data_IF_432270046499
#
_entry.id   IF_432270046499
#
_cell.length_a   1.000
_cell.length_b   1.000
_cell.length_c   1.000
_cell.angle_alpha   90.00
_cell.angle_beta   90.00
_cell.angle_gamma   90.00
#
_symmetry.space_group_name_H-M   'P 1'
#
loop_
_entity.id
_entity.type
_entity.pdbx_description
1 polymer ?
#
# COMPACT_ATOMS: atom_id res chain seq x y z
N UNK A 1 -3.93 -16.44 -21.54
CA UNK A 1 -5.11 -17.03 -20.42
C UNK A 1 -6.13 -16.73 -20.60
N UNK A 2 -7.22 -16.33 -21.65
CA UNK A 2 -8.19 -16.16 -21.93
C UNK A 2 -9.42 -14.82 -21.57
N UNK A 3 -9.05 -14.36 -20.74
CA UNK A 3 -9.61 -13.05 -20.02
C UNK A 3 -9.71 -11.62 -21.37
N UNK A 4 -10.71 -10.75 -20.82
CA UNK A 4 -10.96 -9.72 -21.45
C UNK A 4 -9.86 -8.75 -20.64
N UNK A 5 -8.92 -8.04 -21.11
CA UNK A 5 -8.47 -6.61 -20.63
C UNK A 5 -8.13 -5.43 -21.50
N UNK A 6 -8.93 -4.19 -20.93
CA UNK A 6 -8.85 -3.39 -21.28
C UNK A 6 -7.59 -2.70 -21.81
N UNK A 7 -7.39 -0.72 -21.92
CA UNK A 7 -6.21 -0.10 -22.10
C UNK A 7 -6.13 0.46 -20.84
N UNK A 8 -4.75 0.72 -20.49
CA UNK A 8 -4.09 1.61 -19.69
C UNK A 8 -4.60 1.64 -17.57
N UNK A 9 -4.05 0.18 -18.17
CA UNK A 9 -4.34 -0.37 -16.43
C UNK A 9 -3.33 -0.19 -15.41
N UNK A 10 -3.79 0.53 -14.48
CA UNK A 10 -2.45 0.97 -13.33
C UNK A 10 -2.45 -0.32 -12.32
N UNK A 11 -1.53 -0.69 -11.23
CA UNK A 11 -1.42 -0.57 -10.11
C UNK A 11 0.45 -0.57 -9.94
N UNK A 12 0.21 -0.01 -8.57
CA UNK A 12 1.53 0.38 -8.27
C UNK A 12 2.48 -0.63 -7.45
N UNK A 13 2.16 -1.97 -7.21
CA UNK A 13 2.34 -2.70 -6.18
C UNK A 13 2.31 -4.15 -6.21
N UNK A 14 1.77 -4.80 -5.77
CA UNK A 14 1.38 -6.29 -5.82
C UNK A 14 -0.39 -5.98 -7.24
N UNK A 15 0.28 -7.06 -8.05
CA UNK A 15 -1.27 -6.83 -9.24
C UNK A 15 -2.94 -7.40 -8.18
N UNK A 16 -3.33 -7.93 -9.21
CA UNK A 16 -4.98 -8.61 -8.77
C UNK A 16 -4.20 -9.95 -8.92
N UNK A 17 -4.49 -10.81 -7.81
CA UNK A 17 -4.37 -12.56 -7.99
C UNK A 17 -6.19 -12.68 -8.80
N UNK A 18 -5.57 -13.87 -9.68
CA UNK A 18 -6.97 -14.21 -10.27
C UNK A 18 -7.24 -15.59 -9.59
N UNK A 19 -7.95 -16.32 -8.94
CA UNK A 19 -8.02 -17.64 -8.04
C UNK A 19 -9.12 -18.09 -9.09
N UNK A 20 -8.66 -19.01 -9.89
CA UNK A 20 -9.36 -19.81 -10.39
C UNK A 20 -9.21 -19.42 -12.18
N UNK A 21 -10.36 -19.25 -12.91
CA UNK A 21 -10.01 -18.78 -14.22
C UNK A 21 -9.73 -17.72 -14.84
N UNK A 22 -8.57 -17.60 -15.62
CA UNK A 22 -8.69 -15.88 -16.08
C UNK A 22 -9.74 -15.92 -17.25
N UNK A 23 -10.24 -17.01 -17.95
CA UNK A 23 -11.06 -16.47 -19.01
C UNK A 23 -12.70 -16.16 -18.52
N UNK A 24 -12.51 -16.43 -17.30
CA UNK A 24 -14.35 -15.28 -16.43
C UNK A 24 -13.68 -14.32 -15.68
N UNK A 25 -12.63 -13.27 -16.21
CA UNK A 25 -11.69 -12.10 -15.71
C UNK A 25 -12.02 -11.40 -17.29
N UNK A 26 -12.95 -10.16 -16.78
CA UNK A 26 -13.27 -9.00 -17.72
C UNK A 26 -12.65 -7.92 -16.76
N UNK A 27 -11.70 -6.96 -17.58
CA UNK A 27 -11.90 -5.79 -16.90
C UNK A 27 -11.30 -4.81 -18.47
N UNK A 28 -12.04 -3.41 -17.98
CA UNK A 28 -12.09 -2.26 -19.00
C UNK A 28 -11.27 -1.83 -19.13
N UNK A 29 -11.35 -0.19 -19.69
CA UNK A 29 -10.09 0.79 -19.81
C UNK A 29 -9.97 1.32 -19.02
N UNK A 30 -8.81 1.86 -18.69
CA UNK A 30 -8.55 3.12 -17.20
C UNK A 30 -8.48 2.50 -15.78
N UNK A 31 -8.69 1.18 -15.47
CA UNK A 31 -9.03 0.63 -14.28
C UNK A 31 -7.70 0.91 -13.70
N UNK A 32 -7.75 0.90 -12.25
CA UNK A 32 -6.63 1.11 -10.89
C UNK A 32 -7.14 -0.11 -10.07
N UNK A 33 -6.12 -0.94 -9.75
CA UNK A 33 -6.03 -1.64 -9.21
C UNK A 33 -4.76 -1.50 -7.23
N UNK A 34 -5.01 -1.38 -6.38
CA UNK A 34 -4.27 -1.93 -5.18
C UNK A 34 -3.85 -2.84 -4.98
N UNK A 35 -3.33 -3.10 -3.61
CA UNK A 35 -2.37 -4.02 -3.42
C UNK A 35 -3.47 -4.76 -3.58
N UNK A 36 -2.76 -6.47 -3.28
CA UNK A 36 -3.25 -7.70 -3.04
C UNK A 36 -4.76 -7.80 -3.05
N UNK A 37 -5.26 -7.60 -4.47
CA UNK A 37 -6.84 -7.50 -4.22
C UNK A 37 -7.13 -9.08 -5.21
N UNK A 38 -7.78 -9.85 -4.88
CA UNK A 38 -8.56 -11.18 -5.27
C UNK A 38 -9.59 -10.93 -6.07
N UNK A 39 -9.34 -11.86 -7.45
CA UNK A 39 -10.42 -12.09 -8.26
C UNK A 39 -10.25 -13.52 -8.49
N UNK A 40 -11.99 -13.14 -7.67
CA UNK A 40 -12.36 -15.21 -7.36
C UNK A 40 -13.08 -15.74 -8.50
N UNK A 41 -13.22 -16.70 -9.28
CA UNK A 41 -14.10 -16.66 -10.16
C UNK A 41 -14.60 -18.12 -10.05
N UNK A 42 -14.49 -18.78 -9.32
CA UNK A 42 -14.99 -20.21 -9.14
C UNK A 42 -15.17 -20.65 -7.48
N UNK A 43 -16.08 -20.90 -6.78
CA UNK A 43 -16.54 -21.19 -5.49
C UNK A 43 -17.21 -23.07 -5.59
N UNK A 44 -17.44 -23.39 -4.62
CA UNK A 44 -17.91 -24.52 -4.89
C UNK A 44 -19.17 -24.40 -4.77
N UNK A 45 -20.25 -22.90 -5.12
CA UNK A 45 -21.35 -22.79 -6.00
C UNK A 45 -20.82 -22.84 -7.36
N UNK A 46 -20.34 -22.84 -7.94
CA UNK A 46 -19.85 -22.59 -9.59
C UNK A 46 -19.21 -21.51 -10.18
N UNK A 47 -18.97 -21.60 -11.42
CA UNK A 47 -17.82 -20.24 -11.41
C UNK A 47 -18.92 -19.47 -12.35
N UNK A 48 -18.39 -18.09 -12.33
CA UNK A 48 -19.07 -16.84 -12.91
C UNK A 48 -17.81 -15.79 -12.95
N UNK A 49 -18.02 -14.99 -14.03
CA UNK A 49 -17.57 -13.55 -14.52
C UNK A 49 -17.49 -12.70 -13.44
N UNK A 50 -16.19 -12.49 -13.40
CA UNK A 50 -15.74 -10.89 -12.45
C UNK A 50 -15.90 -9.79 -13.48
N UNK A 51 -16.71 -9.00 -13.57
CA UNK A 51 -16.23 -7.71 -14.49
C UNK A 51 -16.21 -6.68 -13.94
N UNK A 52 -15.01 -6.04 -14.50
CA UNK A 52 -14.65 -4.34 -13.60
C UNK A 52 -14.67 -3.48 -15.28
N UNK A 53 -15.66 -2.43 -14.94
CA UNK A 53 -16.35 -1.79 -15.86
C UNK A 53 -14.77 -0.83 -16.10
N UNK A 54 -15.60 0.07 -17.00
CA UNK A 54 -14.39 1.25 -17.37
C UNK A 54 -14.20 2.18 -16.03
N UNK A 55 -13.12 2.78 -15.71
CA UNK A 55 -12.59 3.53 -14.78
C UNK A 55 -13.25 3.33 -13.67
N UNK A 56 -13.33 2.17 -13.15
CA UNK A 56 -13.36 1.43 -12.04
C UNK A 56 -11.93 1.48 -11.24
N UNK A 57 -11.97 1.29 -9.92
CA UNK A 57 -10.94 1.63 -9.02
C UNK A 57 -11.07 0.38 -7.88
N UNK A 58 -10.36 -0.66 -7.68
CA UNK A 58 -10.47 -1.77 -7.31
C UNK A 58 -9.30 -1.61 -5.92
N UNK A 59 -9.06 -1.18 -4.68
CA UNK A 59 -8.57 -0.80 -3.25
C UNK A 59 -7.65 -2.30 -3.30
N UNK A 60 -6.57 -1.74 -2.18
CA UNK A 60 -6.04 -3.06 -1.48
C UNK A 60 -7.16 -3.82 -0.53
N UNK A 61 -6.68 -5.26 -0.73
CA UNK A 61 -7.14 -6.26 -0.21
C UNK A 61 -8.80 -6.55 -0.34
N UNK A 62 -9.15 -6.13 -1.86
CA UNK A 62 -10.89 -6.37 -2.56
C UNK A 62 -10.62 -7.48 -2.85
N UNK A 63 -11.48 -7.95 -2.33
CA UNK A 63 -11.82 -9.70 -3.03
C UNK A 63 -13.38 -9.41 -3.45
N UNK A 64 -13.29 -10.17 -4.85
CA UNK A 64 -14.17 -9.81 -6.12
C UNK A 64 -14.81 -11.05 -6.25
N UNK A 65 -15.95 -11.71 -5.71
CA UNK A 65 -16.21 -13.12 -5.97
C UNK A 65 -16.82 -13.22 -7.26
N UNK A 66 -17.22 -15.07 -7.42
CA UNK A 66 -17.65 -15.08 -8.72
C UNK A 66 -18.69 -14.53 -9.01
N UNK A 67 -18.89 -13.85 -10.42
CA UNK A 67 -20.18 -13.69 -10.85
C UNK A 67 -20.23 -12.24 -10.75
N UNK A 68 -19.27 -11.31 -9.75
CA UNK A 68 -19.63 -9.79 -9.35
C UNK A 68 -19.25 -8.72 -10.25
N UNK A 69 -20.17 -7.69 -10.12
CA UNK A 69 -19.53 -6.61 -11.81
C UNK A 69 -19.61 -5.38 -10.79
N UNK A 70 -18.26 -4.34 -10.77
CA UNK A 70 -17.83 -3.32 -10.49
C UNK A 70 -18.20 -2.52 -11.23
N UNK A 71 -19.31 -1.50 -11.58
CA UNK A 71 -19.96 -0.55 -11.93
C UNK A 71 -18.63 0.77 -12.51
N UNK A 72 -19.31 1.06 -14.16
CA UNK A 72 -17.99 2.20 -14.67
C UNK A 72 -17.58 2.96 -13.46
N UNK A 73 -16.39 3.41 -13.39
CA UNK A 73 -15.79 4.52 -11.72
C UNK A 73 -16.33 4.46 -10.56
N UNK A 74 -16.47 2.73 -10.34
CA UNK A 74 -16.78 2.76 -9.11
C UNK A 74 -15.77 2.87 -8.58
N UNK A 75 -15.27 2.72 -7.04
CA UNK A 75 -14.70 2.76 -6.27
C UNK A 75 -15.16 1.37 -5.36
N UNK A 76 -13.93 0.45 -5.22
CA UNK A 76 -13.77 -0.60 -4.27
C UNK A 76 -12.89 -0.15 -3.39
N UNK A 77 -13.36 0.36 -2.21
CA UNK A 77 -12.28 0.94 -1.16
C UNK A 77 -11.20 -0.34 -0.47
N UNK A 78 -10.36 -0.53 0.31
CA UNK A 78 -9.61 -1.12 1.00
C UNK A 78 -10.46 -2.20 1.79
N UNK A 79 -10.15 -3.73 1.53
CA UNK A 79 -11.26 -4.49 1.87
C UNK A 79 -12.33 -4.69 1.62
N UNK A 80 -13.15 -4.05 0.68
CA UNK A 80 -14.15 -4.44 -0.15
C UNK A 80 -14.54 -5.71 -0.30
N UNK A 81 -15.74 -6.40 0.10
CA UNK A 81 -16.03 -7.47 -0.49
C UNK A 81 -17.19 -7.21 -1.44
N UNK A 82 -17.11 -7.70 -2.73
CA UNK A 82 -17.80 -8.09 -3.79
C UNK A 82 -18.32 -9.46 -3.42
N UNK A 83 -19.79 -9.68 -3.47
CA UNK A 83 -20.79 -10.88 -3.22
C UNK A 83 -21.00 -11.32 -4.35
N UNK A 84 -21.44 -12.45 -4.34
CA UNK A 84 -21.54 -13.11 -5.84
C UNK A 84 -22.58 -12.50 -6.34
N UNK A 85 -22.00 -12.53 -7.70
CA UNK A 85 -23.41 -12.54 -8.70
C UNK A 85 -23.80 -10.46 -8.64
N UNK A 86 -23.53 -9.75 -7.45
CA UNK A 86 -24.08 -8.41 -7.04
C UNK A 86 -23.32 -7.49 -8.51
N UNK A 87 -24.14 -6.72 -8.68
CA UNK A 87 -23.93 -5.57 -9.44
C UNK A 87 -23.50 -4.37 -8.67
N UNK A 88 -22.04 -3.68 -8.83
CA UNK A 88 -22.06 -2.24 -7.93
C UNK A 88 -21.88 -1.15 -8.56
N UNK A 89 -23.38 -0.29 -8.44
CA UNK A 89 -23.38 1.15 -9.07
C UNK A 89 -22.28 1.76 -9.78
N UNK A 90 -22.70 2.23 -10.68
CA UNK A 90 -21.44 3.46 -11.31
C UNK A 90 -20.66 4.62 -10.26
N UNK A 91 -20.08 4.35 -10.36
CA UNK A 91 -19.48 5.69 -9.48
C UNK A 91 -19.95 5.99 -8.32
N UNK A 92 -20.05 4.68 -7.96
CA UNK A 92 -20.48 4.32 -6.46
C UNK A 92 -18.99 3.99 -5.12
N UNK A 93 -19.28 4.50 -3.95
CA UNK A 93 -18.15 4.46 -3.08
C UNK A 93 -18.48 3.25 -2.27
N UNK A 94 -17.68 1.96 -2.30
CA UNK A 94 -18.20 0.77 -1.72
C UNK A 94 -16.50 0.59 -0.45
N UNK A 95 -16.46 0.01 0.68
CA UNK A 95 -15.39 -0.09 1.74
C UNK A 95 -16.08 -1.48 2.74
N UNK A 96 -14.66 -2.14 2.78
CA UNK A 96 -14.82 -3.45 4.07
C UNK A 96 -15.48 -4.34 3.90
N UNK A 97 -16.03 -5.15 4.61
CA UNK A 97 -17.23 -6.17 4.33
C UNK A 97 -18.21 -6.09 5.60
N UNK A 98 -19.19 -6.14 5.76
CA UNK A 98 -20.50 -6.23 6.89
C UNK A 98 -21.45 -7.11 6.14
N UNK A 99 -21.70 -8.12 7.35
CA UNK A 99 -22.55 -9.20 7.25
C UNK A 99 -22.29 -9.81 5.66
N UNK A 100 -21.32 -10.01 5.21
CA UNK A 100 -20.96 -10.72 3.61
C UNK A 100 -20.74 -10.07 2.00
N UNK A 101 -21.09 -8.56 2.52
CA UNK A 101 -20.99 -7.38 1.27
C UNK A 101 -20.47 -6.36 1.86
N UNK A 102 -20.07 -5.50 0.92
CA UNK A 102 -19.20 -4.06 1.25
C UNK A 102 -19.97 -3.03 1.78
N UNK A 103 -19.71 -2.29 2.44
CA UNK A 103 -20.63 -1.29 2.83
C UNK A 103 -20.55 0.13 2.27
N UNK A 104 -21.57 0.71 1.28
CA UNK A 104 -21.59 1.88 0.48
C UNK A 104 -21.54 2.98 1.13
N UNK A 105 -20.80 3.90 0.70
CA UNK A 105 -20.51 5.10 1.42
C UNK A 105 -21.18 6.46 1.05
N UNK A 106 -21.26 5.89 -0.68
CA UNK A 106 -21.83 6.65 -1.31
C UNK A 106 -22.16 6.00 -3.01
N UNK A 107 -23.96 5.85 -2.90
CA UNK A 107 -24.82 5.60 -3.48
C UNK A 107 -24.18 5.96 -5.02
N UNK A 108 -24.71 5.11 -6.55
CA UNK A 108 -24.26 5.51 -7.81
C UNK A 108 -25.55 5.81 -8.24
N UNK A 109 -24.83 6.37 -9.75
CA UNK A 109 -25.84 6.93 -10.44
C UNK A 109 -27.33 6.20 -10.56
N UNK A 110 -27.14 4.58 -10.57
CA UNK A 110 -28.25 3.71 -10.89
C UNK A 110 -28.91 3.84 -9.87
N UNK A 111 -28.85 4.25 -8.14
CA UNK A 111 -29.37 3.80 -7.54
C UNK A 111 -30.52 4.81 -6.72
N UNK A 112 -30.86 5.67 -7.96
CA UNK A 112 -31.68 6.81 -7.95
C UNK A 112 -33.03 5.99 -8.17
N UNK A 113 -33.99 4.81 -7.11
CA UNK A 113 -35.75 5.14 -7.38
C UNK A 113 -36.15 6.33 -7.94
N UNK A 114 -37.32 6.73 -8.79
CA UNK A 114 -37.96 7.94 -9.09
C UNK A 114 -38.63 8.53 -8.07
N UNK A 115 -39.12 7.95 -6.93
CA UNK A 115 -39.30 9.04 -5.79
C UNK A 115 -38.51 9.36 -5.55
N UNK A 116 -37.34 9.53 -5.07
CA UNK A 116 -36.45 10.79 -4.67
C UNK A 116 -36.18 11.71 -5.35
N UNK A 117 -36.39 12.17 -6.76
CA UNK A 117 -36.32 13.33 -7.53
C UNK A 117 -37.47 13.74 -7.22
N UNK A 118 -38.90 13.17 -6.65
CA UNK A 118 -40.21 14.01 -6.61
C UNK A 118 -39.45 15.04 -4.86
N UNK A 119 -39.00 14.95 -3.95
CA UNK A 119 -38.66 15.14 -2.94
C UNK A 119 -37.81 16.09 -2.88
N UNK A 120 -36.79 15.78 -3.67
CA UNK A 120 -35.82 16.67 -3.22
C UNK A 120 -36.25 18.40 -4.64
N UNK A 121 -37.79 18.26 -5.16
CA UNK A 121 -37.74 19.40 -5.93
C UNK A 121 -38.82 20.00 -5.28
N UNK A 122 -39.81 19.63 -3.99
CA UNK A 122 -40.28 20.19 -2.92
C UNK A 122 -39.29 21.01 -2.30
N UNK A 123 -38.32 20.94 -1.82
CA UNK A 123 -37.20 21.57 -0.91
C UNK A 123 -36.62 22.51 -1.62
N UNK A 124 -36.29 22.25 -2.99
CA UNK A 124 -35.81 23.59 -3.74
C UNK A 124 -36.65 24.91 -3.68
N UNK A 125 -38.23 24.70 -3.81
CA UNK A 125 -38.84 26.07 -3.82
C UNK A 125 -39.01 26.95 -2.38
N UNK A 126 -38.04 27.13 -2.30
CA UNK A 126 -37.93 28.52 -1.08
C UNK A 126 -36.57 29.41 -1.32
N UNK A 127 -36.80 29.98 -2.32
CA UNK A 127 -36.17 31.02 -2.60
C UNK A 127 -35.69 31.78 -3.76
N UNK A 128 -35.94 32.94 -4.34
CA UNK A 128 -35.73 33.15 -5.76
C UNK A 128 -34.67 34.56 -6.43
N UNK A 129 -33.82 33.62 -7.18
CA UNK A 129 -32.61 34.46 -7.72
C UNK A 129 -32.38 34.33 -8.81
N UNK A 130 -33.07 34.98 -10.15
CA UNK A 130 -33.18 35.74 -11.46
C UNK A 130 -32.14 34.35 -12.42
N UNK A 131 -32.22 33.92 -13.44
CA UNK A 131 -32.54 33.36 -14.42
C UNK A 131 -31.89 34.50 -15.43
N UNK A 132 -30.83 34.25 -16.01
CA UNK A 132 -30.31 35.26 -16.96
C UNK A 132 -29.60 33.88 -18.27
N UNK A 133 -30.90 33.62 -18.87
CA UNK A 133 -30.89 32.97 -20.37
C UNK A 133 -29.65 33.58 -21.06
N UNK A 134 -28.56 32.53 -21.63
CA UNK A 134 -28.06 32.76 -22.96
C UNK A 134 -27.84 31.37 -23.60
N UNK A 135 -29.14 31.16 -24.71
CA UNK A 135 -28.63 30.22 -25.16
C UNK A 135 -27.36 30.28 -26.80
N UNK A 136 -26.50 29.22 -27.06
CA UNK A 136 -25.23 28.91 -27.91
C UNK A 136 -25.25 27.93 -28.54
N UNK A 137 -25.52 28.24 -29.93
CA UNK A 137 -25.45 27.60 -30.96
C UNK A 137 -24.76 26.26 -31.23
N UNK A 138 -25.67 25.20 -31.76
CA UNK A 138 -25.41 23.83 -32.22
C UNK A 138 -23.79 24.33 -33.51
N UNK A 139 -22.14 24.05 -33.13
CA UNK A 139 -21.71 23.68 -34.52
C UNK A 139 -20.58 22.37 -34.11
N UNK A 140 -20.58 21.83 -34.91
CA UNK A 140 -19.43 21.14 -35.80
C UNK A 140 -18.77 19.89 -34.64
N UNK A 141 -18.65 18.79 -34.86
CA UNK A 141 -18.30 17.47 -33.88
C UNK A 141 -17.11 16.66 -34.23
N UNK A 142 -16.00 17.82 -34.73
CA UNK A 142 -15.02 17.43 -34.99
C UNK A 142 -13.90 17.64 -34.01
N UNK A 143 -13.86 18.33 -32.96
CA UNK A 143 -12.15 18.76 -32.38
C UNK A 143 -12.67 18.82 -30.75
N UNK A 144 -14.03 18.41 -30.63
CA UNK A 144 -14.47 18.34 -29.12
C UNK A 144 -13.86 16.92 -28.33
N UNK A 145 -13.51 15.63 -29.06
CA UNK A 145 -13.77 14.55 -28.51
C UNK A 145 -12.19 14.48 -27.85
N UNK A 146 -11.22 14.73 -27.85
CA UNK A 146 -9.55 14.63 -27.47
C UNK A 146 -10.09 16.05 -26.19
N UNK A 147 -10.34 17.21 -26.02
CA UNK A 147 -10.88 17.74 -24.75
C UNK A 147 -10.87 17.60 -24.08
N UNK A 148 -12.15 16.72 -24.21
CA UNK A 148 -12.94 16.00 -23.46
C UNK A 148 -12.76 15.29 -22.78
N UNK A 149 -11.39 14.14 -23.38
CA UNK A 149 -10.88 13.15 -22.66
C UNK A 149 -9.89 13.36 -22.31
N UNK A 150 -9.13 14.37 -22.61
CA UNK A 150 -7.80 15.27 -21.77
C UNK A 150 -8.65 15.58 -20.13
N UNK A 151 -9.91 16.36 -19.87
CA UNK A 151 -10.01 16.26 -18.69
C UNK A 151 -11.13 14.99 -18.05
N UNK A 152 -11.48 14.08 -18.39
CA UNK A 152 -11.52 13.09 -18.24
C UNK A 152 -10.33 12.00 -17.48
N UNK A 153 -9.95 12.09 -17.97
CA UNK A 153 -8.29 11.11 -17.62
C UNK A 153 -7.89 11.61 -16.27
N UNK A 154 -7.72 10.50 -15.57
CA UNK A 154 -7.03 10.61 -13.90
C UNK A 154 -5.74 11.30 -14.13
N UNK A 155 -5.72 12.37 -12.60
CA UNK A 155 -4.54 12.57 -12.64
C UNK A 155 -3.04 11.97 -13.11
N UNK A 156 -3.06 10.35 -12.98
CA UNK A 156 -1.94 9.44 -13.11
C UNK A 156 -1.68 9.55 -14.79
N UNK A 157 -2.88 9.52 -15.74
CA UNK A 157 -3.21 9.23 -17.00
C UNK A 157 -2.57 10.75 -17.40
N UNK A 158 -3.34 11.93 -16.54
CA UNK A 158 -2.45 12.84 -17.50
C UNK A 158 -0.73 13.33 -17.26
N UNK A 159 -0.63 12.95 -15.73
CA UNK A 159 0.65 13.01 -16.15
C UNK A 159 1.85 11.90 -17.04
N UNK A 160 1.14 10.48 -16.80
CA UNK A 160 1.97 9.54 -17.60
C UNK A 160 1.68 9.38 -19.28
N UNK A 161 0.44 9.44 -19.83
CA UNK A 161 -0.01 9.12 -20.73
C UNK A 161 -0.27 10.36 -21.53
N UNK A 162 -0.58 11.51 -21.21
CA UNK A 162 -0.61 12.45 -21.73
C UNK A 162 0.63 13.45 -21.38
N UNK A 163 1.28 13.51 -20.87
CA UNK A 163 2.28 14.36 -20.46
C UNK A 163 2.33 15.98 -19.96
N UNK A 164 0.69 15.93 -19.40
CA UNK A 164 0.32 17.47 -19.31
C UNK A 164 1.30 17.22 -17.66
N UNK A 165 2.21 16.80 -17.16
CA UNK A 165 2.85 17.18 -15.74
C UNK A 165 3.84 18.43 -15.99
N UNK A 166 3.72 19.27 -14.89
CA UNK A 166 5.05 19.98 -15.11
C UNK A 166 6.38 20.21 -14.94
N UNK A 167 6.65 18.58 -14.72
CA UNK A 167 8.08 18.05 -14.41
C UNK A 167 7.99 16.43 -15.50
N UNK A 168 9.42 16.71 -15.65
CA UNK A 168 9.60 15.00 -16.54
C UNK A 168 9.48 14.16 -15.74
N UNK A 169 8.23 13.26 -16.21
CA UNK A 169 7.40 11.97 -15.54
C UNK A 169 8.40 10.71 -15.95
N UNK A 170 8.70 9.91 -16.10
CA UNK A 170 9.81 8.97 -16.28
C UNK A 170 8.63 7.68 -16.99
N UNK A 171 8.78 7.11 -18.31
CA UNK A 171 8.37 6.65 -19.24
C UNK A 171 8.10 5.21 -18.71
N UNK A 172 7.14 4.51 -18.99
CA UNK A 172 7.38 3.11 -18.57
C UNK A 172 8.73 2.17 -19.30
N UNK A 173 9.23 2.50 -20.20
CA UNK A 173 10.66 1.74 -20.26
C UNK A 173 11.57 1.76 -19.29
N UNK A 174 11.99 3.12 -19.24
CA UNK A 174 13.04 3.60 -18.09
C UNK A 174 12.65 3.46 -16.98
N UNK A 175 11.35 3.21 -16.34
CA UNK A 175 10.73 2.35 -15.10
C UNK A 175 10.97 1.09 -15.35
N UNK A 176 10.91 0.77 -16.49
CA UNK A 176 10.95 -1.16 -16.36
C UNK A 176 12.77 -0.98 -16.46
N UNK A 177 13.09 -0.75 -17.26
CA UNK A 177 14.75 -0.91 -16.76
C UNK A 177 15.47 -0.25 -15.51
N UNK A 178 15.14 0.57 -14.78
CA UNK A 178 15.68 0.77 -13.46
C UNK A 178 15.15 0.16 -12.49
N UNK A 179 13.92 -0.62 -12.72
CA UNK A 179 13.31 -1.45 -11.78
C UNK A 179 14.01 -2.84 -11.99
N UNK A 180 14.35 -3.21 -13.22
CA UNK A 180 15.10 -4.80 -13.22
C UNK A 180 16.70 -4.54 -13.11
N UNK A 181 17.41 -3.32 -13.37
CA UNK A 181 18.62 -2.98 -12.77
C UNK A 181 18.79 -3.08 -11.25
N UNK A 182 17.62 -2.21 -10.13
CA UNK A 182 17.69 -2.52 -8.81
C UNK A 182 17.47 -3.70 -8.48
N UNK A 183 16.74 -4.68 -9.04
CA UNK A 183 16.53 -6.07 -8.68
C UNK A 183 18.05 -6.64 -8.55
N UNK A 184 18.24 -6.51 -9.87
CA UNK A 184 19.91 -6.98 -10.09
C UNK A 184 20.74 -6.92 -8.95
N UNK A 185 21.25 -4.97 -8.79
CA UNK A 185 21.95 -4.65 -7.83
C UNK A 185 21.81 -4.95 -6.17
N UNK A 186 20.20 -5.33 -5.87
CA UNK A 186 20.28 -5.98 -5.13
C UNK A 186 20.31 -7.63 -4.54
N UNK A 187 20.63 -8.31 -5.95
CA UNK A 187 20.66 -8.93 -5.54
C UNK A 187 22.32 -9.74 -5.35
N UNK A 188 22.82 -8.97 -6.11
CA UNK A 188 24.69 -8.93 -6.12
C UNK A 188 24.97 -8.52 -4.97
N UNK A 189 24.28 -7.50 -4.53
CA UNK A 189 24.34 -6.67 -2.95
C UNK A 189 24.93 -7.84 -2.04
N UNK A 190 23.21 -8.66 -1.43
CA UNK A 190 23.40 -9.70 -0.67
C UNK A 190 24.20 -10.82 -0.88
N UNK A 191 24.68 -10.98 -2.15
CA UNK A 191 25.30 -12.42 -2.48
C UNK A 191 26.82 -11.79 -2.06
N UNK A 192 27.40 -10.87 -2.15
CA UNK A 192 29.07 -10.50 -1.76
C UNK A 192 29.78 -11.08 -0.28
N UNK A 193 28.48 -10.94 0.25
CA UNK A 193 29.58 -10.98 2.12
C UNK A 193 30.16 -12.75 2.05
N UNK A 194 29.23 -13.18 1.23
CA UNK A 194 29.18 -14.76 0.90
C UNK A 194 31.16 -15.15 -0.02
N UNK A 195 30.64 -14.69 -0.78
CA UNK A 195 32.12 -14.41 -1.53
C UNK A 195 33.02 -13.79 -0.82
N UNK A 196 32.91 -12.86 -0.55
CA UNK A 196 34.14 -12.22 0.61
C UNK A 196 34.80 -13.27 1.50
N UNK A 197 33.66 -13.51 2.52
CA UNK A 197 34.29 -14.56 3.50
C UNK A 197 34.74 -15.91 2.72
N UNK A 198 34.44 -16.38 1.55
CA UNK A 198 35.14 -17.61 0.79
C UNK A 198 36.70 -17.11 0.63
N UNK A 199 36.50 -16.05 -0.06
CA UNK A 199 38.19 -15.19 -0.22
C UNK A 199 39.00 -15.13 0.78
N UNK A 200 38.06 -14.71 2.21
CA UNK A 200 39.13 -14.31 3.39
C UNK A 200 39.62 -15.63 4.38
N UNK A 201 38.85 -16.85 4.14
CA UNK A 201 39.18 -18.02 4.49
C UNK A 201 39.85 -18.51 3.84
N UNK A 202 39.70 -18.75 2.37
CA UNK A 202 41.18 -19.00 1.11
C UNK A 202 42.22 -18.24 1.75
N UNK A 203 42.22 -16.71 2.28
CA UNK A 203 43.82 -16.45 1.87
C UNK A 203 44.27 -16.20 3.26
N UNK A 204 43.59 -16.63 4.95
CA UNK A 204 43.98 -17.29 6.05
C UNK A 204 44.50 -18.35 6.19
N UNK A 205 44.17 -19.64 5.11
CA UNK A 205 44.51 -20.75 5.00
C UNK A 205 45.99 -20.92 4.22
N UNK A 206 45.69 -20.06 3.35
CA UNK A 206 47.02 -20.32 2.78
C UNK A 206 48.24 -19.36 3.27
N UNK A 207 48.01 -18.44 3.86
CA UNK A 207 49.36 -17.83 4.99
C UNK A 207 49.12 -18.77 6.50
N UNK A 208 48.45 -19.12 6.78
CA UNK A 208 48.10 -19.82 8.18
C UNK A 208 48.44 -21.59 7.97
N UNK A 209 48.91 -21.92 7.27
CA UNK A 209 48.92 -23.54 6.49
C UNK A 209 49.43 -24.48 7.11
N UNK A 210 50.49 -23.75 8.54
CA UNK A 210 50.61 -24.24 9.62
C UNK A 210 49.84 -25.09 10.77
N UNK A 211 48.39 -23.82 10.40
CA UNK A 211 47.12 -24.28 11.54
C UNK A 211 46.30 -25.40 11.14
N UNK A 212 46.68 -25.84 9.96
CA UNK A 212 45.68 -26.82 9.40
C UNK A 212 46.78 -28.22 8.81
N UNK A 213 47.99 -28.08 8.72
CA UNK A 213 48.91 -29.17 8.48
C UNK A 213 49.01 -30.41 8.84
N UNK A 214 48.68 -30.17 10.61
CA UNK A 214 48.61 -31.51 11.32
C UNK A 214 47.55 -32.11 10.94
N UNK A 215 46.05 -32.04 10.65
CA UNK A 215 45.31 -32.73 10.02
C UNK A 215 45.05 -33.83 11.17
N UNK A 216 44.55 -32.57 12.48
CA UNK A 216 43.86 -32.98 13.38
C UNK A 216 42.30 -32.97 13.20
N UNK A 217 41.72 -33.74 13.93
CA UNK A 217 40.18 -33.97 13.85
C UNK A 217 39.34 -32.65 13.95
N UNK A 218 39.87 -31.99 14.38
CA UNK A 218 39.11 -30.66 14.70
C UNK A 218 39.16 -28.93 14.02
N UNK A 219 39.76 -29.32 12.69
CA UNK A 219 40.53 -28.76 11.41
C UNK A 219 39.25 -28.66 10.75
N UNK A 220 38.32 -29.13 10.60
CA UNK A 220 36.76 -28.86 10.22
C UNK A 220 35.73 -27.57 10.63
N UNK A 221 36.14 -27.86 12.06
CA UNK A 221 35.36 -27.06 13.21
C UNK A 221 36.04 -25.72 12.72
N UNK A 222 37.31 -25.78 12.92
CA UNK A 222 37.68 -24.80 13.17
C UNK A 222 37.90 -23.83 11.43
N UNK A 223 37.94 -24.39 10.73
CA UNK A 223 37.65 -23.55 9.35
C UNK A 223 35.77 -23.10 9.29
N UNK A 224 34.92 -23.85 9.41
CA UNK A 224 33.37 -23.69 9.61
C UNK A 224 33.69 -22.26 10.88
N UNK A 225 33.99 -22.29 11.87
CA UNK A 225 33.88 -21.12 12.84
C UNK A 225 34.73 -19.73 12.45
N UNK A 226 35.46 -19.93 11.12
CA UNK A 226 36.36 -18.45 10.89
C UNK A 226 35.58 -18.28 9.54
N UNK A 227 34.74 -19.35 8.81
CA UNK A 227 33.66 -18.66 7.90
C UNK A 227 32.65 -18.45 8.34
N UNK A 228 32.47 -18.80 9.48
CA UNK A 228 30.81 -18.33 9.85
C UNK A 228 31.29 -17.06 10.79
N UNK A 229 32.35 -16.97 11.35
CA UNK A 229 32.47 -15.61 11.99
C UNK A 229 32.79 -14.51 11.08
N UNK A 230 33.62 -14.41 9.95
CA UNK A 230 33.72 -13.67 8.60
C UNK A 230 32.78 -13.64 7.88
N UNK A 231 31.44 -14.44 7.70
CA UNK A 231 30.18 -14.24 7.33
C UNK A 231 29.45 -12.92 8.42
N UNK A 232 29.44 -13.71 9.22
CA UNK A 232 28.70 -12.77 10.45
C UNK A 232 28.66 -11.73 10.05
N UNK A 233 30.58 -11.28 10.42
CA UNK A 233 30.62 -9.52 10.51
C UNK A 233 30.58 -9.35 8.77
N UNK A 234 30.59 -9.51 7.56
CA UNK A 234 30.35 -8.88 6.59
C UNK A 234 29.18 -8.43 6.37
N UNK A 235 27.97 -9.80 6.93
CA UNK A 235 26.49 -9.70 6.40
C UNK A 235 26.09 -8.16 7.27
N UNK A 236 26.24 -8.52 8.91
CA UNK A 236 26.54 -7.29 9.91
C UNK A 236 26.69 -5.88 9.32
N UNK A 237 28.18 -5.84 8.98
CA UNK A 237 28.30 -4.15 7.87
C UNK A 237 27.43 -4.01 6.86
N UNK A 238 27.25 -4.85 6.17
CA UNK A 238 26.53 -4.84 4.77
C UNK A 238 24.84 -4.45 5.36
N UNK A 239 24.61 -5.08 6.37
CA UNK A 239 23.85 -4.86 6.73
C UNK A 239 23.08 -3.27 6.97
N UNK A 240 24.43 -2.80 8.05
CA UNK A 240 24.25 -1.88 8.65
C UNK A 240 24.37 -0.88 6.93
N UNK A 241 25.21 -0.75 6.38
CA UNK A 241 25.22 0.17 5.28
C UNK A 241 24.02 0.07 4.63
N UNK A 242 23.17 -1.31 4.27
CA UNK A 242 22.17 -0.97 3.24
C UNK A 242 21.09 -0.13 4.73
N UNK A 243 21.03 -0.54 5.49
CA UNK A 243 20.07 0.54 6.85
C UNK A 243 20.17 1.93 6.69
N UNK A 244 22.18 2.32 6.07
CA UNK A 244 22.19 3.68 6.15
C UNK A 244 21.94 4.46 5.01
N UNK A 245 22.63 3.47 3.57
CA UNK A 245 21.86 4.01 2.70
C UNK A 245 20.33 3.93 2.44
N UNK A 246 19.04 3.62 2.82
CA UNK A 246 18.15 3.59 3.17
C UNK A 246 17.66 5.26 3.43
N UNK A 247 18.33 5.64 4.45
CA UNK A 247 17.86 6.36 5.57
C UNK A 247 18.26 7.70 4.68
N UNK A 248 19.95 7.62 4.59
CA UNK A 248 19.88 8.60 3.66
C UNK A 248 19.28 9.24 2.01
N UNK A 249 19.05 7.85 1.39
CA UNK A 249 18.28 7.94 -0.09
C UNK A 249 17.04 8.75 0.52
N UNK A 250 16.16 8.44 1.48
CA UNK A 250 14.98 9.06 1.71
C UNK A 250 15.10 10.23 2.19
N UNK A 251 15.79 10.98 2.77
CA UNK A 251 16.65 12.21 3.30
C UNK A 251 16.81 13.19 1.95
N UNK A 252 17.75 12.37 1.22
CA UNK A 252 18.51 13.25 -0.12
C UNK A 252 17.15 13.72 -1.28
N UNK A 253 16.09 12.39 -1.55
CA UNK A 253 15.27 12.41 -2.23
C UNK A 253 13.60 12.91 -2.11
N UNK A 254 13.36 12.82 -0.67
CA UNK A 254 12.04 12.72 -0.61
C UNK A 254 12.39 14.12 0.52
N UNK A 255 13.03 13.96 1.37
CA UNK A 255 13.27 14.99 2.70
C UNK A 255 12.42 14.62 3.18
N UNK A 256 11.56 15.94 4.26
CA UNK A 256 10.70 16.00 5.04
C UNK A 256 9.13 16.13 4.22
N UNK A 257 8.59 15.00 4.25
CA UNK A 257 6.85 14.96 3.76
C UNK A 257 6.31 15.72 4.72
N UNK A 258 5.48 16.70 4.12
CA UNK A 258 4.59 17.55 4.37
C UNK A 258 3.02 16.99 4.16
N UNK A 259 2.12 17.62 5.14
CA UNK A 259 0.84 17.05 4.66
C UNK A 259 0.33 17.97 3.42
N UNK A 260 -0.37 17.34 2.80
CA UNK A 260 -0.74 18.22 1.54
C UNK A 260 -0.86 17.06 -0.21
N UNK A 261 -1.72 18.00 -1.15
CA UNK A 261 -1.92 16.86 -2.35
C UNK A 261 -0.77 16.74 -2.59
N UNK A 262 -0.47 15.92 -3.39
CA UNK A 262 0.61 15.94 -4.34
C UNK A 262 0.22 14.87 -5.47
N UNK A 263 -0.88 15.06 -6.38
CA UNK A 263 -0.93 14.45 -7.24
C UNK A 263 -0.33 14.35 -8.74
N UNK A 264 -0.02 13.25 -9.28
CA UNK A 264 0.80 12.98 -10.38
C UNK A 264 0.80 14.08 -11.46
N UNK A 265 -0.03 14.85 -11.77
CA UNK A 265 0.28 15.89 -12.55
C UNK A 265 0.49 17.16 -11.95
N UNK A 266 0.78 17.04 -10.85
CA UNK A 266 0.88 18.84 -10.10
C UNK A 266 2.55 18.49 -9.42
N UNK A 267 3.02 16.93 -9.35
CA UNK A 267 3.99 17.03 -8.28
C UNK A 267 4.95 15.54 -8.23
N UNK A 268 6.08 16.09 -8.92
CA UNK A 268 6.95 14.81 -8.78
C UNK A 268 7.05 13.57 -7.69
N UNK A 269 6.56 14.36 -6.40
CA UNK A 269 6.66 13.83 -5.40
C UNK A 269 6.22 12.30 -5.71
N UNK A 270 5.25 11.35 -6.42
CA UNK A 270 5.28 10.24 -6.25
C UNK A 270 6.18 9.33 -6.86
N UNK A 271 6.95 10.05 -7.89
CA UNK A 271 7.91 9.82 -8.91
C UNK A 271 9.38 9.15 -7.91
N UNK A 272 9.45 10.49 -7.08
CA UNK A 272 10.73 10.32 -6.31
C UNK A 272 10.38 9.32 -5.12
N UNK A 273 9.01 9.18 -4.37
CA UNK A 273 8.78 8.04 -3.40
C UNK A 273 9.18 7.08 -4.02
N UNK A 274 8.30 6.62 -5.31
CA UNK A 274 8.96 5.41 -5.68
C UNK A 274 10.23 5.00 -6.32
N UNK A 275 11.19 6.46 -6.32
CA UNK A 275 12.67 5.69 -6.35
C UNK A 275 13.19 5.38 -5.44
N UNK A 276 12.70 5.99 -3.95
CA UNK A 276 12.73 5.50 -2.73
C UNK A 276 12.60 4.27 -2.33
N UNK A 277 11.24 3.66 -2.55
CA UNK A 277 10.85 2.14 -2.71
C UNK A 277 11.52 1.82 -3.17
N UNK A 278 12.18 1.45 -4.68
CA UNK A 278 13.38 0.56 -5.08
C UNK A 278 14.18 0.74 -4.25
N UNK A 279 14.68 1.46 -3.67
CA UNK A 279 16.00 1.52 -2.58
C UNK A 279 15.61 0.75 -1.76
N UNK A 280 14.34 0.66 -1.06
CA UNK A 280 13.94 0.07 -0.19
C UNK A 280 13.85 -1.21 -0.05
N UNK A 281 14.05 -2.10 -1.89
CA UNK A 281 14.04 -3.38 -1.64
C UNK A 281 15.21 -3.92 -0.92
N UNK A 282 16.48 -3.36 -1.14
CA UNK A 282 17.47 -4.00 -0.06
C UNK A 282 17.52 -4.36 1.10
N UNK A 283 16.57 -3.60 1.81
CA UNK A 283 15.71 -4.10 3.23
C UNK A 283 14.87 -5.45 2.69
N UNK A 284 13.70 -5.65 1.89
CA UNK A 284 12.58 -6.51 1.48
C UNK A 284 13.22 -7.69 0.96
N UNK A 285 14.31 -7.77 0.46
CA UNK A 285 14.83 -9.27 0.07
C UNK A 285 16.08 -9.49 0.88
N UNK A 286 16.81 -8.62 1.58
CA UNK A 286 17.67 -9.05 2.70
C UNK A 286 16.97 -10.66 3.14
N UNK A 287 17.94 -11.25 3.45
CA UNK A 287 17.57 -12.61 4.56
C UNK A 287 16.14 -13.70 3.88
N UNK A 288 16.42 -13.61 2.26
CA UNK A 288 15.59 -14.31 1.62
C UNK A 288 14.34 -13.88 1.98
N UNK A 289 14.12 -12.45 2.09
CA UNK A 289 12.89 -12.04 2.24
C UNK A 289 12.38 -11.45 3.46
N UNK A 290 13.02 -11.94 4.39
CA UNK A 290 12.58 -11.57 6.21
C UNK A 290 13.11 -10.02 6.44
N UNK A 291 13.72 -9.35 5.75
CA UNK A 291 14.19 -8.10 5.90
C UNK A 291 15.13 -7.67 7.05
N UNK A 292 15.92 -6.93 6.87
CA UNK A 292 16.43 -6.61 8.38
C UNK A 292 15.63 -6.10 9.19
N UNK A 293 14.58 -5.05 8.92
CA UNK A 293 13.71 -4.92 9.55
C UNK A 293 12.71 -5.97 10.34
N UNK A 294 12.42 -7.21 9.59
CA UNK A 294 12.37 -8.49 10.46
C UNK A 294 12.68 -8.36 10.77
N UNK A 295 14.23 -8.17 11.69
CA UNK A 295 14.89 -9.21 12.25
C UNK A 295 15.00 -7.69 13.37
N UNK A 296 14.89 -6.50 13.79
CA UNK A 296 14.14 -5.67 14.42
C UNK A 296 13.13 -5.77 14.78
N UNK A 297 11.93 -6.27 14.52
CA UNK A 297 11.33 -6.15 14.44
C UNK A 297 10.76 -6.42 16.25
N UNK A 298 9.33 -5.41 16.77
CA UNK A 298 9.68 -5.46 18.72
C UNK A 298 11.07 -5.03 19.66
N UNK A 299 12.19 -4.45 18.43
CA UNK A 299 13.16 -4.40 19.47
C UNK A 299 12.85 -2.79 19.76
N UNK A 300 14.05 -1.93 20.59
CA UNK A 300 14.35 -0.96 20.71
C UNK A 300 14.27 -0.06 19.26
N UNK A 301 15.45 -1.01 18.69
CA UNK A 301 16.52 -0.31 17.24
C UNK A 301 15.06 -0.42 15.91
N UNK A 302 14.15 -0.75 16.07
CA UNK A 302 13.29 -0.75 15.20
C UNK A 302 12.60 0.64 14.93
N UNK A 303 12.28 1.14 16.75
CA UNK A 303 11.59 2.28 16.99
C UNK A 303 12.54 3.68 16.59
N UNK A 304 14.28 2.97 16.69
CA UNK A 304 14.78 3.81 16.33
C UNK A 304 15.17 4.17 15.16
N UNK A 305 15.17 3.02 13.82
CA UNK A 305 14.90 3.37 12.65
C UNK A 305 14.06 4.18 12.04
N UNK A 306 12.85 4.08 12.62
CA UNK A 306 11.20 4.79 12.13
C UNK A 306 11.59 6.51 12.66
N UNK A 307 12.23 7.10 14.23
CA UNK A 307 12.90 7.93 14.44
C UNK A 307 12.91 8.53 13.19
N UNK A 308 14.68 7.82 13.10
CA UNK A 308 15.84 8.48 12.05
C UNK A 308 15.08 8.72 10.55
N UNK A 309 13.54 7.88 10.27
CA UNK A 309 13.25 8.24 9.16
C UNK A 309 12.48 9.15 8.89
N UNK A 310 12.12 9.53 10.33
CA UNK A 310 11.22 11.25 10.75
C UNK A 310 10.00 11.24 11.50
N UNK A 311 9.65 9.87 12.01
CA UNK A 311 8.66 9.43 12.96
C UNK A 311 9.06 10.34 14.59
N UNK A 312 7.71 10.67 15.34
CA UNK A 312 7.90 11.32 16.39
C UNK A 312 7.20 9.95 16.62
N UNK A 313 7.92 8.98 18.12
CA UNK A 313 7.78 7.88 18.75
C UNK A 313 7.80 7.55 19.94
N UNK A 314 7.22 8.17 20.89
CA UNK A 314 7.35 8.16 22.38
C UNK A 314 7.97 6.88 23.06
N UNK A 315 8.37 6.54 24.26
CA UNK A 315 9.58 5.71 25.00
C UNK A 315 8.45 4.26 24.65
N UNK A 316 9.35 3.34 25.08
CA UNK A 316 8.65 2.12 25.67
C UNK A 316 8.05 1.40 24.09
N UNK A 317 7.81 2.05 23.07
CA UNK A 317 7.08 1.51 22.46
C UNK A 317 7.50 0.07 21.26
N UNK A 318 6.86 -0.75 21.03
CA UNK A 318 6.85 -2.17 20.33
C UNK A 318 6.43 -2.03 19.18
N UNK A 319 7.18 -2.09 17.66
CA UNK A 319 6.75 -2.01 16.34
C UNK A 319 6.92 -3.54 15.78
N UNK A 320 5.86 -3.85 15.14
CA UNK A 320 5.91 -5.03 14.70
C UNK A 320 6.25 -5.63 15.41
N UNK A 321 5.67 -5.88 17.13
CA UNK A 321 5.97 -6.96 17.59
C UNK A 321 5.59 -8.84 17.76
N UNK A 322 5.27 -8.93 16.98
CA UNK A 322 4.73 -9.97 16.18
C UNK A 322 5.22 -10.76 15.18
N UNK A 323 6.18 -10.12 14.40
CA UNK A 323 7.70 -10.86 13.79
C UNK A 323 7.68 -9.71 12.18
N UNK A 324 7.45 -10.76 10.99
CA UNK A 324 7.84 -9.82 9.96
C UNK A 324 6.29 -8.79 9.45
N UNK A 325 6.73 -7.69 9.50
CA UNK A 325 5.92 -6.68 8.72
C UNK A 325 5.41 -7.01 7.18
N UNK A 326 4.10 -7.15 7.54
CA UNK A 326 3.82 -7.05 5.95
C UNK A 326 3.18 -5.77 4.94
N UNK A 327 3.27 -4.75 5.66
CA UNK A 327 3.34 -3.37 5.27
C UNK A 327 4.30 -2.58 6.01
N UNK A 328 5.16 -1.85 5.20
CA UNK A 328 5.99 -0.78 6.03
C UNK A 328 5.31 0.44 6.08
N UNK A 329 5.94 1.55 7.44
CA UNK A 329 5.51 2.74 7.67
C UNK A 329 5.56 3.53 5.80
N UNK A 330 4.81 3.56 5.28
CA UNK A 330 4.97 4.30 4.10
C UNK A 330 5.83 6.15 3.91
N UNK A 331 5.22 7.07 5.44
CA UNK A 331 5.69 7.97 5.28
C UNK A 331 6.08 8.26 6.82
N UNK A 332 6.85 7.70 7.47
CA UNK A 332 7.47 7.87 8.70
C UNK A 332 6.93 9.52 9.38
N UNK A 333 7.44 10.45 8.33
CA UNK A 333 7.66 11.91 8.66
C UNK A 333 6.56 12.40 10.06
N UNK A 334 5.21 11.83 8.90
CA UNK A 334 4.06 12.11 9.15
C UNK A 334 3.36 11.18 10.22
N UNK A 335 4.09 10.58 10.67
CA UNK A 335 3.37 9.39 11.83
C UNK A 335 3.71 10.06 13.27
N UNK A 336 2.91 9.92 13.78
CA UNK A 336 3.39 10.62 15.52
C UNK A 336 2.78 9.62 16.81
N UNK A 337 3.23 8.82 17.22
CA UNK A 337 3.08 7.69 18.17
C UNK A 337 3.70 8.20 19.83
N UNK A 338 2.76 7.88 20.84
CA UNK A 338 2.74 8.61 22.18
C UNK A 338 3.37 7.31 22.93
N UNK A 339 3.52 7.50 24.07
CA UNK A 339 4.16 6.57 24.74
C UNK A 339 3.61 5.03 25.25
N UNK A 340 4.57 4.21 25.02
CA UNK A 340 4.18 2.75 24.95
C UNK A 340 2.63 1.95 24.24
N UNK A 341 3.52 2.24 23.21
CA UNK A 341 2.15 2.12 22.31
C UNK A 341 2.31 0.63 21.66
N UNK A 342 1.89 -0.08 21.39
CA UNK A 342 1.88 -1.65 20.73
C UNK A 342 1.52 -1.61 19.36
N UNK A 343 2.36 -1.63 18.23
CA UNK A 343 2.07 -2.09 17.00
C UNK A 343 2.51 -3.49 16.56
N UNK A 344 1.49 -4.55 16.60
CA UNK A 344 1.77 -6.17 16.00
C UNK A 344 1.96 -5.90 14.82
N UNK A 345 1.33 -6.76 13.84
CA UNK A 345 1.34 -6.93 12.46
C UNK A 345 0.37 -5.66 11.93
N UNK A 346 0.67 -4.18 12.37
CA UNK A 346 -1.01 -3.36 11.63
C UNK A 346 -0.35 -2.69 10.16
N UNK A 347 -1.10 -2.15 9.78
CA UNK A 347 -0.52 -1.20 8.65
C UNK A 347 -1.26 0.42 8.71
N UNK A 348 0.27 1.45 9.53
CA UNK A 348 0.00 2.34 9.37
C UNK A 348 0.46 3.34 8.05
N UNK A 349 -1.03 3.70 6.85
CA UNK A 349 -0.66 4.57 6.02
C UNK A 349 -0.74 5.73 5.82
N UNK A 350 0.03 6.87 5.65
CA UNK A 350 -0.18 8.65 6.24
C UNK A 350 -0.87 9.09 4.70
N UNK A 351 -1.03 7.75 3.38
CA UNK A 351 -1.06 8.39 2.30
C UNK A 351 -2.68 7.84 1.91
N UNK A 352 -3.30 8.68 0.81
CA UNK A 352 -4.81 8.30 0.05
C UNK A 352 -3.99 7.85 -1.18
N UNK A 353 -4.38 7.60 -1.88
CA UNK A 353 -4.11 7.13 -3.64
C UNK A 353 -5.11 6.63 -4.01
N UNK A 354 -6.08 7.34 -4.08
CA UNK A 354 -7.41 7.03 -4.81
C UNK A 354 -7.72 7.76 -5.91
N UNK A 355 -7.91 7.24 -7.79
CA UNK A 355 -8.14 7.81 -8.75
C UNK A 355 -7.21 8.62 -9.36
N UNK A 356 -5.28 8.43 -8.95
CA UNK A 356 -4.76 8.89 -9.18
C UNK A 356 -4.36 10.56 -8.02
N UNK A 357 -5.19 10.88 -7.60
CA UNK A 357 -5.47 11.79 -6.49
C UNK A 357 -3.91 10.82 -5.27
N UNK A 358 -3.43 11.66 -4.80
CA UNK A 358 -2.20 11.10 -3.61
C UNK A 358 -2.23 12.18 -2.91
N UNK A 359 -2.97 12.05 -1.92
CA UNK A 359 -2.89 13.13 -0.54
C UNK A 359 -2.32 12.62 1.14
N UNK A 360 -1.54 13.55 1.14
CA UNK A 360 -0.85 13.03 2.54
C UNK A 360 -1.69 14.10 3.87
N UNK A 361 -1.81 13.18 4.76
CA UNK A 361 -2.21 13.44 6.29
C UNK A 361 -1.57 13.00 7.23
N UNK A 362 -1.25 13.89 8.55
CA UNK A 362 -0.83 12.86 9.37
C UNK A 362 -1.47 11.72 10.15
N UNK A 363 -0.53 10.91 11.05
CA UNK A 363 -1.29 9.91 11.78
C UNK A 363 -1.15 10.26 13.00
N UNK A 364 -1.95 10.31 14.11
CA UNK A 364 -1.49 10.28 15.38
C UNK A 364 -1.79 9.19 16.27
N UNK A 365 -1.35 8.63 17.14
CA UNK A 365 -1.68 7.60 17.82
C UNK A 365 -0.91 7.60 19.14
N UNK A 366 -1.90 7.96 20.31
CA UNK A 366 -1.81 8.03 21.49
C UNK A 366 -1.38 7.26 22.41
N UNK A 367 -1.10 7.82 23.68
CA UNK A 367 -0.15 6.47 24.48
C UNK A 367 -0.61 5.52 25.18
N UNK A 368 -0.05 4.42 25.23
CA UNK A 368 -0.58 2.81 25.56
C UNK A 368 -1.76 2.15 24.52
N UNK A 369 -1.41 2.83 23.28
CA UNK A 369 -2.49 2.50 22.15
C UNK A 369 -2.28 1.62 21.74
N UNK A 370 -3.07 -0.24 21.46
CA UNK A 370 -2.57 -1.25 21.11
C UNK A 370 -3.53 -1.70 19.44
N UNK A 371 -2.27 -1.84 18.78
CA UNK A 371 -2.78 -2.52 17.08
C UNK A 371 -2.74 -3.20 17.15
N UNK A 372 -3.35 -4.16 17.22
CA UNK A 372 -3.04 -5.47 16.59
C UNK A 372 -2.96 -6.13 15.49
N UNK A 373 -2.61 -7.57 15.24
CA UNK A 373 -2.40 -7.94 13.94
C UNK A 373 -3.39 -7.48 12.51
N UNK A 374 -3.02 -7.36 11.25
CA UNK A 374 -4.20 -7.47 10.49
C UNK A 374 -4.82 -6.22 10.55
N UNK A 375 -4.56 -5.00 11.92
CA UNK A 375 -5.77 -3.75 12.04
C UNK A 375 -4.80 -2.65 10.69
N UNK A 376 -5.97 -1.75 10.37
CA UNK A 376 -5.56 -0.80 9.63
C UNK A 376 -6.06 0.99 9.89
N UNK A 377 -4.58 1.50 10.14
CA UNK A 377 -4.94 2.90 10.54
C UNK A 377 -5.00 3.61 9.11
N UNK A 378 -5.98 4.39 8.39
CA UNK A 378 -5.82 5.46 7.20
C UNK A 378 -5.26 6.30 7.41
N UNK A 379 -4.98 7.40 6.15
CA UNK A 379 -4.63 8.52 6.32
C UNK A 379 -5.74 9.64 6.79
N UNK A 380 -5.05 10.22 7.84
CA UNK A 380 -5.79 11.56 8.71
C UNK A 380 -6.22 10.80 9.84
N UNK A 381 -6.45 9.74 9.77
CA UNK A 381 -6.88 8.71 11.46
C UNK A 381 -6.50 9.58 12.61
N UNK A 382 -6.66 9.13 13.87
CA UNK A 382 -6.09 9.35 15.02
C UNK A 382 -6.67 8.13 15.40
N UNK A 383 -6.01 7.77 16.83
CA UNK A 383 -6.19 6.91 17.72
C UNK A 383 -5.54 7.91 19.01
N UNK A 384 -6.93 7.73 20.21
CA UNK A 384 -6.39 8.30 21.36
C UNK A 384 -5.80 7.51 22.33
N UNK A 385 -5.48 7.70 23.18
CA UNK A 385 -4.84 6.97 24.27
C UNK A 385 -5.97 6.14 25.16
N UNK A 386 -5.08 4.83 25.51
CA UNK A 386 -5.58 4.17 25.83
C UNK A 386 -6.57 3.27 24.66
N UNK A 387 -6.68 3.39 23.79
CA UNK A 387 -7.32 2.49 22.75
C UNK A 387 -6.75 1.43 21.71
N UNK A 388 -7.89 0.65 21.57
CA UNK A 388 -7.24 -0.60 21.06
C UNK A 388 -7.94 -1.21 19.43
N UNK A 389 -7.53 -1.46 18.65
CA UNK A 389 -7.46 -2.19 17.75
C UNK A 389 -7.65 -3.75 17.32
N UNK A 390 -8.64 -3.91 17.49
CA UNK A 390 -8.78 -5.34 17.49
C UNK A 390 -8.26 -5.85 16.46
N UNK A 391 -7.80 -7.58 16.06
CA UNK A 391 -7.42 -8.18 14.29
C UNK A 391 -8.11 -8.00 13.57
N UNK A 392 -7.70 -7.56 12.65
CA UNK A 392 -8.56 -7.03 11.34
C UNK A 392 -9.38 -5.57 11.27
N UNK A 393 -9.37 -4.96 11.82
CA UNK A 393 -9.84 -3.78 11.99
C UNK A 393 -9.63 -2.38 11.33
N UNK A 394 -10.14 -2.12 10.50
CA UNK A 394 -9.98 -0.60 10.01
C UNK A 394 -10.70 0.59 10.09
N UNK A 395 -9.92 1.55 10.55
CA UNK A 395 -10.46 2.84 11.20
C UNK A 395 -10.33 3.76 9.78
N UNK A 396 -11.35 4.27 9.68
CA UNK A 396 -11.37 5.06 8.09
C UNK A 396 -10.42 6.20 8.28
N UNK A 397 -10.20 6.85 7.37
CA UNK A 397 -9.36 7.82 7.01
C UNK A 397 -10.22 9.11 7.08
N UNK A 398 -9.81 10.05 8.26
CA UNK A 398 -10.13 11.17 9.42
C UNK A 398 -10.88 10.77 10.67
N UNK A 399 -11.57 9.62 10.79
CA UNK A 399 -12.33 8.92 11.86
C UNK A 399 -11.03 9.39 13.19
N UNK A 400 -12.12 9.53 14.29
CA UNK A 400 -11.25 9.21 15.48
C UNK A 400 -11.62 8.28 16.22
N UNK A 401 -10.36 7.51 16.68
CA UNK A 401 -10.82 6.80 17.87
C UNK A 401 -10.92 6.76 19.25
N UNK A 402 -11.95 6.77 20.18
CA UNK A 402 -12.36 7.93 21.91
C UNK A 402 -11.22 6.95 22.40
N UNK A 403 -10.75 7.78 23.47
CA UNK A 403 -10.08 7.05 24.68
C UNK A 403 -10.75 5.92 25.31
N UNK A 404 -9.72 4.75 25.66
CA UNK A 404 -10.08 3.83 26.21
C UNK A 404 -10.72 3.08 25.37
N UNK A 405 -11.34 3.06 24.00
CA UNK A 405 -12.41 2.24 23.34
C UNK A 405 -11.79 1.42 22.66
N UNK A 406 -12.33 0.43 22.40
CA UNK A 406 -12.06 -1.10 21.64
C UNK A 406 -12.81 -0.86 20.18
N UNK A 407 -11.77 -1.03 19.42
CA UNK A 407 -12.78 -1.10 18.15
C UNK A 407 -12.62 -2.70 17.21
N UNK A 408 -13.90 -3.06 16.68
CA UNK A 408 -13.50 -3.94 15.78
C UNK A 408 -14.28 -4.04 14.72
N UNK A 409 -13.67 -4.75 13.40
CA UNK A 409 -14.66 -4.99 11.77
C UNK A 409 -13.51 -3.62 11.08
N UNK A 410 -14.55 -3.88 9.64
CA UNK A 410 -14.13 -3.54 8.76
C UNK A 410 -14.67 -2.96 7.46
N UNK A 411 -15.49 -2.22 7.68
CA UNK A 411 -15.22 -0.70 8.71
C UNK A 411 -15.02 -0.85 10.15
N UNK A 412 -14.48 -0.09 10.93
CA UNK A 412 -14.37 -0.57 12.46
C UNK A 412 -16.08 -0.06 13.23
N UNK A 413 -16.16 -0.79 14.21
CA UNK A 413 -17.54 -0.04 15.32
C UNK A 413 -16.76 -0.71 16.32
N UNK A 414 -16.93 -0.01 17.84
CA UNK A 414 -17.19 0.29 19.00
C UNK A 414 -17.24 -1.50 19.26
N UNK A 415 -16.35 -1.81 19.63
CA UNK A 415 -16.44 -3.80 19.99
C UNK A 415 -16.82 -3.17 21.48
N UNK A 416 -17.89 -3.72 22.12
CA UNK A 416 -18.64 -3.88 23.67
C UNK A 416 -18.62 -5.63 24.47
N UNK A 417 -17.98 -6.57 23.16
CA UNK A 417 -17.88 -8.05 24.32
C UNK A 417 -16.45 -8.05 24.98
N UNK A 418 -16.68 -9.13 25.95
CA UNK A 418 -15.81 -9.24 26.65
C UNK A 418 -14.37 -9.46 25.73
N UNK A 419 -12.95 -9.27 26.25
CA UNK A 419 -11.89 -9.18 25.33
C UNK A 419 -11.48 -10.68 25.66
N UNK A 420 -11.82 -11.21 26.91
CA UNK A 420 -11.02 -12.33 27.90
C UNK A 420 -12.17 -13.00 27.72
N UNK A 421 -12.41 -14.24 27.48
CA UNK A 421 -13.28 -15.57 27.53
C UNK A 421 -12.93 -15.61 29.17
N UNK A 422 -13.78 -15.17 29.84
CA UNK A 422 -13.54 -16.14 31.41
C UNK A 422 -13.31 -17.27 31.83
#
# INVERSE_FOLDING_TARGET
LGGTVGKRIYWPSTGPEVVGDYHLVSVGDDVVFGSCSYLVTSDCIGAGTVTIEDRANVGDRVVLLPGSTVGAGAVMGTGALGQRGKHYSAQGKFVGSKRGDSVCLVGGVSDATPADKCRRRSEAAASPVSAVSSAHPSSSSWGTNEKQKRIEARPFGRALYQGLAPYHVLGQFTASCYSSLSFVLVAVYWDTPSILAIQVADRVLRQQSRLLADGDWWDPLLLYAVLAACIAAFVTIQTLLAASIIIATKWIILGRAQAGNYDWDKSSYCQRWKMVLAVERLDRRAFRGLGFLGMLSGTWYCAQYFRLLGATIGKDCAIFAGGRPTVTLTEPDLLTMGDRVVVDNASLVSHINTEGTFDLNPLEVGDRCVLRTGSRLLSGARMLEDACLLEHTLVMGGDVVDRGETMQGWPADVFRGSRVVD
#
